data_IF_454747301454
#
_entry.id   IF_454747301454
#
_cell.length_a   1.000
_cell.length_b   1.000
_cell.length_c   1.000
_cell.angle_alpha   90.00
_cell.angle_beta   90.00
_cell.angle_gamma   90.00
#
_symmetry.space_group_name_H-M   'P 1'
#
loop_
_entity.id
_entity.type
_entity.pdbx_description
1 polymer ?
#
# COMPACT_ATOMS: atom_id res chain seq x y z
N UNK A 1 12.21 23.97 -15.08
CA UNK A 1 12.14 22.83 -14.11
C UNK A 1 10.52 22.54 -13.93
N UNK A 2 10.11 21.70 -13.89
CA UNK A 2 9.12 20.80 -13.58
C UNK A 2 9.44 20.69 -12.08
N UNK A 3 7.92 20.91 -11.64
CA UNK A 3 7.55 20.86 -10.10
C UNK A 3 7.43 19.32 -10.17
N UNK A 4 8.41 18.60 -9.61
CA UNK A 4 8.26 17.20 -8.79
C UNK A 4 7.36 17.77 -8.06
N UNK A 5 6.03 17.34 -8.43
CA UNK A 5 4.45 17.35 -7.34
C UNK A 5 5.11 16.07 -6.48
N UNK A 6 5.36 16.23 -5.29
CA UNK A 6 5.44 14.76 -4.14
C UNK A 6 4.12 14.62 -4.05
N UNK A 7 3.37 13.34 -4.10
CA UNK A 7 2.32 12.79 -3.74
C UNK A 7 1.91 13.55 -2.64
N UNK A 8 0.60 14.09 -2.31
CA UNK A 8 0.15 15.07 -1.83
C UNK A 8 -0.34 13.56 -0.64
N UNK A 9 0.13 13.41 0.60
CA UNK A 9 -0.17 12.66 1.53
C UNK A 9 -2.01 13.06 2.11
N UNK A 10 -2.21 14.28 1.71
CA UNK A 10 -4.01 14.69 1.87
C UNK A 10 -5.23 14.20 0.91
N UNK A 11 -4.32 13.20 0.17
CA UNK A 11 -5.98 12.60 -0.72
C UNK A 11 -5.77 11.44 -0.25
N UNK A 12 -5.33 10.57 0.67
CA UNK A 12 -5.64 9.09 0.95
C UNK A 12 -6.55 9.21 1.71
N UNK A 13 -8.02 8.13 1.21
CA UNK A 13 -8.77 8.39 2.17
C UNK A 13 -8.69 7.89 3.88
N UNK A 14 -9.56 8.28 4.84
CA UNK A 14 -9.40 7.98 5.91
C UNK A 14 -9.96 6.92 5.94
N UNK A 15 -9.98 5.74 7.54
CA UNK A 15 -10.50 4.55 7.43
C UNK A 15 -12.06 4.36 6.90
N UNK A 16 -12.75 3.61 6.15
CA UNK A 16 -13.49 3.26 5.93
C UNK A 16 -14.25 4.39 4.91
N UNK A 17 -14.12 5.07 4.18
CA UNK A 17 -14.64 6.12 3.46
C UNK A 17 -14.34 5.39 1.93
N UNK A 18 -13.79 4.36 1.76
CA UNK A 18 -14.15 3.55 0.72
C UNK A 18 -14.90 2.13 0.36
N UNK A 19 -15.38 1.95 1.75
CA UNK A 19 -16.29 0.43 1.97
C UNK A 19 -17.04 -0.15 0.78
N UNK A 20 -17.18 0.97 0.07
CA UNK A 20 -18.70 0.47 -1.04
C UNK A 20 -17.93 0.34 -2.51
N UNK A 21 -16.37 0.47 -2.36
CA UNK A 21 -15.28 0.14 -3.35
C UNK A 21 -15.35 -0.85 -3.24
N UNK A 22 -15.12 -2.26 -4.46
CA UNK A 22 -14.86 -3.28 -4.46
C UNK A 22 -13.46 -3.43 -4.35
N UNK A 23 -12.58 -4.19 -3.92
CA UNK A 23 -11.37 -4.56 -3.06
C UNK A 23 -10.58 -4.41 -5.06
N UNK A 24 -10.82 -4.75 -5.61
CA UNK A 24 -10.52 -4.83 -7.03
C UNK A 24 -10.34 -3.30 -7.77
N UNK A 25 -11.31 -2.01 -7.71
CA UNK A 25 -11.64 -0.63 -7.88
C UNK A 25 -10.89 -0.14 -6.61
N UNK A 26 -10.52 -0.52 -5.58
CA UNK A 26 -9.63 0.38 -4.18
C UNK A 26 -8.55 1.20 -5.11
N UNK A 27 -8.03 2.38 -5.02
CA UNK A 27 -6.94 3.18 -5.28
C UNK A 27 -5.85 2.71 -4.06
N UNK A 28 -4.71 2.23 -4.19
CA UNK A 28 -3.60 1.86 -3.57
C UNK A 28 -2.68 3.56 -3.61
N UNK A 29 -2.62 3.95 -2.55
CA UNK A 29 -2.19 4.90 -2.46
C UNK A 29 -0.23 5.10 -1.99
N UNK A 30 -0.39 4.08 -0.95
CA UNK A 30 1.68 4.01 -0.88
C UNK A 30 1.40 2.34 -1.16
N UNK A 31 2.85 2.00 -1.01
CA UNK A 31 3.25 1.00 -1.13
C UNK A 31 4.70 0.53 -0.04
N UNK A 32 4.19 0.01 1.19
CA UNK A 32 5.70 -0.65 1.87
C UNK A 32 6.36 -1.91 1.98
N UNK A 33 7.30 -1.47 1.97
CA UNK A 33 7.64 -3.10 1.65
C UNK A 33 9.12 -3.09 2.26
N UNK A 34 9.27 -4.82 2.99
CA UNK A 34 11.04 -5.17 3.29
C UNK A 34 11.45 -6.22 1.87
N UNK A 35 11.94 -5.52 0.65
CA UNK A 35 12.38 -6.15 -0.49
C UNK A 35 13.21 -7.12 -0.47
N UNK A 36 14.15 -7.38 0.97
CA UNK A 36 14.70 -8.77 0.74
C UNK A 36 14.24 -9.72 1.02
N UNK A 37 12.92 -9.80 1.68
CA UNK A 37 12.30 -10.62 2.17
C UNK A 37 10.98 -11.12 1.06
N UNK A 38 10.73 -9.92 0.18
CA UNK A 38 9.30 -10.23 -0.93
C UNK A 38 8.21 -9.62 0.28
N UNK A 39 8.00 -9.13 1.26
CA UNK A 39 7.05 -8.63 2.28
C UNK A 39 6.96 -7.18 1.32
N UNK A 40 5.33 -7.04 1.52
CA UNK A 40 4.57 -5.59 1.28
C UNK A 40 3.15 -5.53 1.69
N UNK A 41 3.25 -4.59 1.87
CA UNK A 41 1.90 -3.63 2.00
C UNK A 41 1.42 -2.60 0.79
N UNK A 42 -0.05 -2.76 0.14
CA UNK A 42 -0.73 -1.77 -0.26
C UNK A 42 -2.23 -1.26 0.25
N UNK A 43 -1.51 -0.01 0.69
CA UNK A 43 -2.40 1.01 1.39
C UNK A 43 -3.23 1.38 0.38
N UNK A 44 -4.49 1.56 1.01
CA UNK A 44 -6.04 1.69 0.64
C UNK A 44 -6.59 3.40 1.41
N UNK A 45 -6.30 3.23 2.57
CA UNK A 45 -7.00 4.10 3.42
C UNK A 45 -5.87 4.41 4.81
N UNK A 46 -5.53 5.35 5.21
CA UNK A 46 -4.59 6.21 6.08
C UNK A 46 -5.43 6.68 7.06
N UNK A 47 -5.77 6.53 8.39
CA UNK A 47 -5.96 7.60 9.67
C UNK A 47 -4.61 8.06 10.11
N UNK A 48 -4.37 9.20 8.97
CA UNK A 48 -2.90 10.08 9.68
C UNK A 48 -2.53 10.00 10.93
N UNK A 49 -4.24 10.61 12.06
CA UNK A 49 -3.80 10.79 13.25
C UNK A 49 -3.56 9.45 14.27
N UNK A 50 -4.41 8.54 13.81
CA UNK A 50 -3.86 7.03 14.82
C UNK A 50 -2.46 6.21 14.21
N UNK A 51 -2.55 6.75 12.59
CA UNK A 51 -1.80 6.10 12.20
C UNK A 51 -1.59 4.84 11.48
N UNK A 52 -3.05 4.55 11.54
CA UNK A 52 -3.60 3.08 11.11
C UNK A 52 -4.18 2.89 9.77
N UNK A 53 -3.58 2.19 9.13
CA UNK A 53 -3.91 2.03 7.49
C UNK A 53 -4.89 1.01 7.37
N UNK A 54 -5.52 0.89 6.04
CA UNK A 54 -6.11 -0.41 5.63
C UNK A 54 -5.75 -0.48 4.16
N UNK A 55 -5.60 -1.52 3.89
CA UNK A 55 -4.42 -2.41 2.74
C UNK A 55 -4.23 -3.94 2.56
N UNK A 56 -3.59 -4.26 1.35
CA UNK A 56 -3.79 -5.45 1.09
C UNK A 56 -2.02 -5.91 1.43
N UNK A 57 -2.12 -6.73 2.39
CA UNK A 57 -0.63 -7.72 3.02
C UNK A 57 -0.44 -8.82 2.11
N UNK A 58 0.72 -8.88 1.41
CA UNK A 58 1.35 -9.69 1.24
C UNK A 58 2.84 -10.31 1.96
N UNK A 59 3.02 -11.49 2.81
CA UNK A 59 3.85 -11.62 3.51
C UNK A 59 4.97 -12.26 2.80
N UNK A 60 5.22 -12.17 1.53
CA UNK A 60 5.90 -13.12 0.52
C UNK A 60 5.02 -14.68 0.31
N UNK A 61 4.15 -14.91 0.55
CA UNK A 61 3.34 -16.28 0.36
C UNK A 61 1.38 -15.55 -0.08
N UNK A 62 1.53 -15.81 -1.79
CA UNK A 62 0.05 -15.44 -2.18
C UNK A 62 -1.22 -16.07 -1.63
N UNK A 63 -0.79 -17.19 -0.83
CA UNK A 63 -1.83 -18.07 -0.25
C UNK A 63 -2.37 -17.46 0.65
N UNK A 64 -1.43 -16.81 1.14
CA UNK A 64 -1.75 -15.74 2.86
C UNK A 64 -1.81 -14.14 2.68
N UNK A 65 -2.48 -14.03 1.56
CA UNK A 65 -2.35 -12.16 0.82
C UNK A 65 -3.48 -12.27 1.54
N UNK A 66 -3.65 -10.83 2.25
CA UNK A 66 -5.66 -10.92 2.56
C UNK A 66 -5.69 -8.80 2.98
N UNK A 67 -6.57 -8.79 2.95
CA UNK A 67 -6.96 -7.02 3.53
C UNK A 67 -6.70 -7.10 4.82
N UNK A 68 -6.35 -6.59 5.25
CA UNK A 68 -6.48 -5.93 6.68
C UNK A 68 -5.95 -4.69 7.04
N UNK A 69 -5.96 -4.40 8.60
CA UNK A 69 -5.58 -3.46 8.86
C UNK A 69 -4.22 -3.85 9.51
N UNK A 70 -3.47 -2.38 9.50
CA UNK A 70 -1.81 -2.44 10.21
C UNK A 70 -1.15 -0.95 10.67
N UNK A 71 -0.67 -1.13 11.34
CA UNK A 71 -0.43 -0.01 12.06
C UNK A 71 0.89 1.05 11.33
N UNK A 72 0.52 2.20 11.04
CA UNK A 72 2.09 2.68 10.08
C UNK A 72 3.83 2.79 11.00
N UNK A 73 3.68 2.33 12.56
CA UNK A 73 4.64 2.18 13.84
C UNK A 73 4.80 0.87 13.20
N UNK A 74 3.77 0.22 13.21
CA UNK A 74 4.21 -1.27 13.08
C UNK A 74 4.99 -1.72 12.14
N UNK A 75 5.07 -1.38 10.91
CA UNK A 75 5.84 -1.25 9.55
C UNK A 75 7.23 -0.87 9.54
N UNK A 76 6.93 -0.07 10.45
CA UNK A 76 8.43 0.55 10.82
C UNK A 76 9.44 0.07 11.56
N UNK A 77 8.75 0.19 13.01
CA UNK A 77 9.66 -1.10 13.91
C UNK A 77 9.80 -2.79 13.14
N UNK A 78 9.21 -3.09 12.24
CA UNK A 78 9.51 -4.15 11.43
C UNK A 78 10.57 -3.33 10.15
N UNK A 79 10.91 -2.69 10.27
CA UNK A 79 11.89 -2.38 9.01
C UNK A 79 11.26 -2.59 7.33
N UNK A 80 10.25 -2.25 7.07
CA UNK A 80 9.34 -1.87 6.09
C UNK A 80 9.40 -0.45 5.50
N UNK A 81 9.98 -0.12 4.47
CA UNK A 81 9.88 1.08 3.75
C UNK A 81 8.98 1.39 2.73
N UNK A 82 8.48 2.74 3.26
CA UNK A 82 7.66 3.45 2.08
C UNK A 82 8.42 3.75 0.17
N UNK A 83 7.68 3.21 -0.52
CA UNK A 83 8.18 3.04 -1.45
C UNK A 83 7.69 4.53 -2.04
N UNK A 84 8.78 5.50 -2.42
CA UNK A 84 9.18 6.90 -2.52
C UNK A 84 7.98 7.26 -4.09
N UNK A 85 8.64 5.79 -4.74
CA UNK A 85 8.46 5.91 -6.46
C UNK A 85 6.93 5.42 -6.91
N UNK A 86 5.95 5.22 -5.89
CA UNK A 86 4.90 4.64 -6.16
C UNK A 86 4.03 5.57 -6.29
N UNK A 87 3.12 5.31 -7.02
CA UNK A 87 1.94 5.85 -8.06
C UNK A 87 0.79 5.56 -7.80
N UNK A 88 -0.37 6.51 -7.23
CA UNK A 88 -1.43 5.80 -6.76
C UNK A 88 -2.39 4.80 -8.20
N UNK A 89 -2.40 3.68 -8.11
CA UNK A 89 -3.05 3.05 -8.74
C UNK A 89 -4.05 2.30 -8.46
N UNK A 90 -4.93 1.19 -9.09
CA UNK A 90 -5.90 0.38 -8.91
C UNK A 90 -5.54 -0.79 -8.32
N UNK A 91 -6.50 -1.12 -7.59
CA UNK A 91 -5.38 -2.34 -6.65
C UNK A 91 -5.09 -3.75 -8.01
N UNK A 92 -6.00 -3.51 -8.83
CA UNK A 92 -5.53 -4.50 -10.09
C UNK A 92 -4.57 -4.12 -10.78
N UNK A 93 -4.06 -3.02 -10.94
CA UNK A 93 -3.26 -2.65 -11.41
C UNK A 93 -1.76 -2.54 -10.26
N UNK A 94 -1.66 -2.46 -9.35
CA UNK A 94 -0.89 -2.90 -8.17
C UNK A 94 -0.15 -4.07 -8.05
N UNK A 95 -1.75 -5.12 -8.04
CA UNK A 95 -1.28 -6.50 -8.84
C UNK A 95 -0.43 -7.08 -9.60
N UNK A 96 -0.38 -6.35 -10.55
CA UNK A 96 -0.38 -6.53 -11.90
C UNK A 96 1.42 -6.52 -11.92
N UNK A 97 1.59 -5.16 -11.35
CA UNK A 97 3.22 -4.27 -11.13
C UNK A 97 4.05 -5.58 -9.87
N UNK A 98 3.12 -5.75 -8.94
CA UNK A 98 4.10 -6.79 -8.02
C UNK A 98 4.41 -8.03 -8.51
N UNK A 99 3.78 -8.66 -9.73
CA UNK A 99 4.02 -10.25 -9.88
C UNK A 99 4.79 -9.86 -11.35
N UNK A 100 4.99 -8.75 -12.14
CA UNK A 100 6.17 -8.93 -12.81
C UNK A 100 7.15 -8.26 -12.06
N UNK A 101 7.73 -7.72 -10.92
CA UNK A 101 8.69 -7.66 -10.15
C UNK A 101 9.07 -9.13 -9.57
N UNK A 102 8.24 -9.73 -9.54
CA UNK A 102 8.91 -11.22 -9.11
C UNK A 102 9.28 -12.20 -9.95
N UNK A 103 8.61 -11.87 -11.19
CA UNK A 103 9.61 -12.52 -12.44
C UNK A 103 10.73 -12.63 -13.18
N UNK A 104 11.34 -11.03 -12.67
CA UNK A 104 12.62 -11.01 -13.23
C UNK A 104 13.80 -10.48 -11.81
#
# INVERSE_FOLDING_TARGET
>A
MSDFQKPDMRNIPTLYETEDIPAHGKIIYQKWEISQIGFYWLIAELDIKEKIAYGYANLNNDMFAEWGYISITELMDNNAVQCQDWEPCTFEQAQKIMKQKRSG
#
